data_IF_028204549222
#
_entry.id   IF_028204549222
#
_cell.length_a   1.000
_cell.length_b   1.000
_cell.length_c   1.000
_cell.angle_alpha   90.00
_cell.angle_beta   90.00
_cell.angle_gamma   90.00
#
_symmetry.space_group_name_H-M   'P 1'
#
loop_
_entity.id
_entity.type
_entity.pdbx_description
1 polymer ?
#
# COMPACT_ATOMS: atom_id res chain seq x y z
N UNK A 1 -24.07 16.43 -0.78
CA UNK A 1 -23.46 16.26 0.42
C UNK A 1 -21.83 15.69 -0.44
N UNK A 2 -20.97 16.52 -0.51
CA UNK A 2 -19.90 16.25 -0.90
C UNK A 2 -19.12 14.89 -0.53
N UNK A 3 -18.94 14.10 -1.65
CA UNK A 3 -18.38 13.11 -1.29
C UNK A 3 -16.60 13.08 -0.39
N UNK A 4 -16.45 12.88 0.70
CA UNK A 4 -14.90 12.70 0.46
C UNK A 4 -13.88 11.60 -0.05
N UNK A 5 -13.08 12.34 -0.45
CA UNK A 5 -12.34 11.73 -1.80
C UNK A 5 -11.47 11.16 -0.95
N UNK A 6 -11.54 9.58 -0.48
CA UNK A 6 -10.83 9.02 0.51
C UNK A 6 -10.67 7.91 -0.24
N UNK A 7 -8.47 8.38 -0.04
CA UNK A 7 -8.23 7.13 -1.14
C UNK A 7 -7.24 6.78 -0.32
N UNK A 8 -7.04 5.19 0.03
CA UNK A 8 -6.44 4.21 0.38
C UNK A 8 -6.70 4.33 2.08
N UNK A 9 -7.23 4.42 2.30
CA UNK A 9 -7.99 4.65 3.65
C UNK A 9 -8.30 5.99 4.57
N UNK A 10 -7.83 7.10 3.75
CA UNK A 10 -7.01 8.56 4.12
C UNK A 10 -7.74 9.85 3.33
N UNK A 11 -8.44 10.08 4.14
CA UNK A 11 -9.08 11.76 3.31
C UNK A 11 -8.09 12.20 3.78
N UNK A 12 -8.07 13.42 2.62
CA UNK A 12 -6.69 14.34 2.31
C UNK A 12 -8.22 15.30 1.11
N UNK A 13 -8.93 16.17 1.26
CA UNK A 13 -9.53 16.78 0.54
C UNK A 13 -9.01 18.43 0.44
N UNK A 14 -8.13 18.37 1.15
CA UNK A 14 -7.47 19.84 0.13
C UNK A 14 -6.35 19.36 -0.38
N UNK A 15 -5.77 17.90 -0.84
CA UNK A 15 -4.70 17.82 -1.84
C UNK A 15 -5.23 17.13 -2.93
N UNK A 16 -4.82 17.81 -4.25
CA UNK A 16 -5.41 17.14 -5.73
C UNK A 16 -5.34 15.32 -5.84
N UNK A 17 -6.49 15.10 -6.56
CA UNK A 17 -6.70 13.67 -6.37
C UNK A 17 -5.64 12.88 -6.99
N UNK A 18 -4.93 13.52 -8.49
CA UNK A 18 -4.08 13.14 -9.13
C UNK A 18 -2.81 12.85 -8.55
N UNK A 19 -2.45 14.15 -7.13
CA UNK A 19 -1.23 13.44 -6.60
C UNK A 19 -1.73 12.54 -5.54
N UNK A 20 -3.08 12.38 -4.96
CA UNK A 20 -3.17 11.14 -4.19
C UNK A 20 -2.81 9.95 -5.44
N UNK A 21 -3.45 9.61 -6.40
CA UNK A 21 -3.37 8.53 -7.21
C UNK A 21 -2.07 8.19 -7.86
N UNK A 22 -1.36 9.19 -8.12
CA UNK A 22 0.29 9.56 -8.27
C UNK A 22 1.02 8.63 -7.24
N UNK A 23 0.97 9.14 -5.86
CA UNK A 23 1.23 8.50 -4.84
C UNK A 23 1.05 6.53 -4.79
N UNK A 24 -0.10 6.53 -4.82
CA UNK A 24 -0.69 5.15 -4.90
C UNK A 24 -0.08 4.45 -5.51
N UNK A 25 -0.28 5.08 -6.86
CA UNK A 25 0.13 4.45 -8.00
C UNK A 25 1.61 3.77 -7.70
N UNK A 26 2.69 4.96 -7.16
CA UNK A 26 4.21 4.51 -7.05
C UNK A 26 3.94 3.64 -5.83
N UNK A 27 3.52 3.63 -4.96
CA UNK A 27 3.60 2.63 -3.82
C UNK A 27 2.78 1.24 -4.19
N UNK A 28 2.15 1.21 -5.24
CA UNK A 28 1.61 -0.44 -5.53
C UNK A 28 3.20 -1.02 -6.63
N UNK A 29 3.55 -0.11 -7.44
CA UNK A 29 4.78 -0.41 -8.49
C UNK A 29 5.85 -1.03 -7.96
N UNK A 30 6.16 -0.34 -6.80
CA UNK A 30 6.98 -0.43 -5.61
C UNK A 30 6.64 -2.37 -5.41
N UNK A 31 5.41 -2.13 -4.41
CA UNK A 31 5.04 -3.07 -3.92
C UNK A 31 5.12 -4.58 -4.76
N UNK A 32 4.97 -4.11 -6.42
CA UNK A 32 4.90 -5.32 -7.38
C UNK A 32 6.30 -5.49 -7.50
N UNK A 33 7.16 -4.86 -7.45
CA UNK A 33 8.47 -5.05 -7.72
C UNK A 33 9.41 -6.40 -6.78
N UNK A 34 8.94 -5.53 -5.14
CA UNK A 34 9.32 -6.25 -4.15
C UNK A 34 8.69 -7.81 -4.77
N UNK A 35 7.52 -7.90 -4.28
CA UNK A 35 6.93 -9.03 -4.43
C UNK A 35 7.48 -10.39 -5.82
N UNK A 36 7.73 -9.43 -7.26
CA UNK A 36 8.47 -10.16 -7.89
C UNK A 36 9.26 -10.73 -7.33
N UNK A 37 10.15 -9.90 -6.47
CA UNK A 37 11.45 -10.01 -6.06
C UNK A 37 11.53 -11.08 -4.90
N UNK A 38 10.23 -11.68 -4.47
CA UNK A 38 9.92 -12.65 -3.61
C UNK A 38 10.00 -12.48 -1.94
N UNK A 39 9.75 -11.07 -2.17
CA UNK A 39 8.98 -10.43 -1.10
C UNK A 39 8.11 -11.32 -0.18
N UNK A 40 6.99 -12.10 -1.13
CA UNK A 40 6.08 -12.54 -0.06
C UNK A 40 6.37 -13.91 0.65
N UNK A 41 7.67 -14.48 -0.07
CA UNK A 41 8.18 -15.33 1.07
C UNK A 41 8.78 -15.22 2.49
N UNK A 42 9.47 -14.15 1.91
CA UNK A 42 10.17 -13.51 3.07
C UNK A 42 9.40 -13.31 4.37
N UNK A 43 8.23 -12.74 3.77
CA UNK A 43 7.10 -12.12 4.72
C UNK A 43 6.37 -13.36 5.47
N UNK A 44 5.91 -14.46 4.63
CA UNK A 44 5.16 -15.21 5.11
C UNK A 44 6.19 -16.26 6.05
N UNK A 45 7.17 -16.56 6.24
CA UNK A 45 8.64 -16.93 7.09
C UNK A 45 8.65 -16.02 8.28
N UNK A 46 8.39 -14.57 7.96
CA UNK A 46 8.36 -13.70 9.17
C UNK A 46 7.83 -14.07 10.02
N UNK A 47 6.15 -13.91 9.57
CA UNK A 47 5.03 -14.32 10.45
C UNK A 47 5.26 -15.73 11.15
N UNK A 48 5.12 -17.01 10.10
CA UNK A 48 5.34 -18.17 11.29
C UNK A 48 6.62 -18.21 12.21
N UNK A 49 8.20 -17.27 11.83
CA UNK A 49 8.30 -17.45 13.32
C UNK A 49 8.20 -16.69 14.20
N UNK A 50 7.52 -15.67 14.04
CA UNK A 50 6.73 -14.96 15.23
C UNK A 50 5.73 -15.46 15.83
N UNK A 51 5.12 -16.54 15.06
CA UNK A 51 4.16 -17.16 15.80
C UNK A 51 4.42 -17.86 16.72
N UNK A 52 5.17 -19.14 16.02
CA UNK A 52 6.12 -20.38 17.15
C UNK A 52 6.92 -19.65 18.07
N UNK A 53 6.68 -18.54 18.20
CA UNK A 53 7.45 -17.88 19.30
C UNK A 53 5.85 -17.50 20.51
#
# INVERSE_FOLDING_TARGET
SAQDCVHVGVTANNISSSALEAAEKLGMDLANALLNKGAKDILTTARKLNDAR
#
